data_IF_092166285214
#
_entry.id   IF_092166285214
#
_cell.length_a   1.000
_cell.length_b   1.000
_cell.length_c   1.000
_cell.angle_alpha   90.00
_cell.angle_beta   90.00
_cell.angle_gamma   90.00
#
_symmetry.space_group_name_H-M   'P 1'
#
loop_
_entity.id
_entity.type
_entity.pdbx_description
1 polymer ?
#
# COMPACT_ATOMS: atom_id res chain seq x y z
N UNK A 1 -48.84 -9.10 -4.68
CA UNK A 1 -47.58 -8.64 -4.55
C UNK A 1 -46.63 -10.13 -5.06
N UNK A 2 -45.95 -10.07 -6.37
CA UNK A 2 -45.38 -11.28 -6.47
C UNK A 2 -44.23 -10.97 -6.20
N UNK A 3 -43.83 -11.71 -5.53
CA UNK A 3 -42.12 -12.14 -5.14
C UNK A 3 -41.52 -12.83 -6.23
N UNK A 4 -40.70 -11.79 -6.84
CA UNK A 4 -39.81 -12.15 -8.30
C UNK A 4 -38.67 -12.84 -7.47
N UNK A 5 -38.87 -14.22 -7.30
CA UNK A 5 -37.49 -15.29 -7.25
C UNK A 5 -36.82 -14.96 -7.62
N UNK A 6 -35.15 -14.41 -7.48
CA UNK A 6 -33.99 -14.36 -8.30
C UNK A 6 -33.30 -15.45 -8.64
N UNK A 7 -33.40 -15.80 -10.05
CA UNK A 7 -32.87 -16.71 -10.43
C UNK A 7 -31.42 -17.21 -10.18
N UNK A 8 -31.23 -18.18 -10.04
CA UNK A 8 -29.85 -18.65 -9.61
C UNK A 8 -28.40 -17.51 -10.23
N UNK A 9 -28.41 -17.50 -12.06
CA UNK A 9 -27.50 -16.88 -12.35
C UNK A 9 -27.46 -15.50 -12.54
N UNK A 10 -29.06 -14.82 -11.36
CA UNK A 10 -28.72 -13.45 -11.28
C UNK A 10 -27.78 -13.09 -9.75
N UNK A 11 -28.20 -13.84 -8.96
CA UNK A 11 -27.17 -14.35 -8.29
C UNK A 11 -25.81 -14.56 -7.66
N UNK A 12 -25.39 -15.33 -8.82
CA UNK A 12 -24.31 -15.93 -9.45
C UNK A 12 -23.38 -14.31 -10.33
N UNK A 13 -24.19 -13.99 -10.96
CA UNK A 13 -23.40 -12.20 -11.73
C UNK A 13 -23.67 -11.29 -10.18
N UNK A 14 -24.63 -11.17 -9.49
CA UNK A 14 -24.32 -9.72 -8.61
C UNK A 14 -23.17 -10.24 -7.54
N UNK A 15 -23.10 -11.73 -7.41
CA UNK A 15 -21.55 -11.92 -6.83
C UNK A 15 -20.46 -11.44 -7.16
N UNK A 16 -20.41 -11.71 -8.42
CA UNK A 16 -19.11 -11.43 -9.44
C UNK A 16 -18.70 -9.79 -8.95
N UNK A 17 -20.07 -9.13 -9.36
CA UNK A 17 -20.29 -7.75 -9.64
C UNK A 17 -19.78 -7.10 -8.04
N UNK A 18 -20.29 -7.85 -6.77
CA UNK A 18 -19.83 -7.40 -5.35
C UNK A 18 -17.71 -7.07 -5.42
N UNK A 19 -17.96 -8.60 -5.59
CA UNK A 19 -16.42 -8.96 -5.16
C UNK A 19 -15.52 -8.29 -6.40
N UNK A 20 -15.75 -8.05 -7.41
CA UNK A 20 -15.22 -7.08 -8.55
C UNK A 20 -14.78 -6.05 -7.74
N UNK A 21 -16.46 -5.31 -7.10
CA UNK A 21 -16.26 -3.56 -6.84
C UNK A 21 -15.55 -3.72 -5.41
N UNK A 22 -15.46 -4.76 -4.72
CA UNK A 22 -14.47 -4.50 -3.68
C UNK A 22 -13.37 -4.85 -3.72
N UNK A 23 -12.83 -5.42 -4.27
CA UNK A 23 -11.65 -5.55 -4.93
C UNK A 23 -10.39 -3.87 -5.66
N UNK A 24 -11.56 -3.74 -6.70
CA UNK A 24 -11.20 -2.44 -6.95
C UNK A 24 -11.13 -1.64 -6.22
N UNK A 25 -11.93 -1.15 -4.95
CA UNK A 25 -11.84 -0.29 -3.83
C UNK A 25 -10.50 -0.65 -3.02
N UNK A 26 -10.50 -1.54 -2.11
CA UNK A 26 -9.43 -2.24 -2.04
C UNK A 26 -7.84 -1.88 -1.83
N UNK A 27 -7.78 -2.06 -4.29
CA UNK A 27 -6.65 -1.53 -4.43
C UNK A 27 -6.40 -0.31 -4.87
N UNK A 28 -7.06 0.58 -4.90
CA UNK A 28 -7.42 2.31 -4.79
C UNK A 28 -7.22 2.32 -3.56
N UNK A 29 -7.31 2.07 -2.14
CA UNK A 29 -7.21 2.25 -0.86
C UNK A 29 -5.67 2.15 -0.55
N UNK A 30 -5.15 0.93 -1.04
CA UNK A 30 -4.16 0.57 -0.81
C UNK A 30 -2.88 1.41 -1.39
N UNK A 31 -3.34 1.62 -2.95
CA UNK A 31 -2.25 2.44 -3.49
C UNK A 31 -2.39 3.97 -3.33
N UNK A 32 -3.53 4.39 -2.44
CA UNK A 32 -3.22 5.99 -2.01
C UNK A 32 -2.77 5.61 -0.65
N UNK A 33 -3.30 4.80 0.70
CA UNK A 33 -2.79 4.55 1.76
C UNK A 33 -1.77 3.87 2.28
N UNK A 34 -1.25 2.61 1.18
CA UNK A 34 -0.35 1.89 1.57
C UNK A 34 1.04 2.54 2.14
N UNK A 35 1.13 3.50 1.43
CA UNK A 35 2.68 4.18 2.00
C UNK A 35 2.70 4.56 3.10
N UNK A 36 1.47 5.38 3.12
CA UNK A 36 1.47 5.82 4.50
C UNK A 36 1.54 5.18 6.02
N UNK A 37 0.46 3.59 5.56
CA UNK A 37 0.58 2.61 6.45
C UNK A 37 1.58 2.16 6.89
N UNK A 38 2.01 1.78 6.04
CA UNK A 38 3.56 1.23 5.26
C UNK A 38 4.73 1.88 6.86
N UNK A 39 5.04 2.93 6.19
CA UNK A 39 5.78 4.11 7.00
C UNK A 39 5.39 3.91 9.00
N UNK A 40 3.89 4.19 8.75
CA UNK A 40 3.37 3.91 10.33
C UNK A 40 3.72 2.91 10.86
N UNK A 41 3.53 1.41 10.75
CA UNK A 41 3.90 0.50 11.26
C UNK A 41 5.57 0.96 11.15
N UNK A 42 5.98 0.94 10.32
CA UNK A 42 7.83 0.78 10.28
C UNK A 42 8.07 1.69 11.64
N UNK A 43 7.34 2.79 11.94
CA UNK A 43 7.68 3.92 13.08
C UNK A 43 7.06 2.96 14.23
N UNK A 44 6.32 2.41 14.38
CA UNK A 44 5.56 2.05 15.54
C UNK A 44 6.46 0.28 16.26
N UNK A 45 6.87 -0.17 14.77
CA UNK A 45 8.17 -1.43 15.10
C UNK A 45 8.83 -0.91 15.77
N UNK A 46 9.52 0.09 14.78
CA UNK A 46 11.22 0.44 15.67
C UNK A 46 11.06 1.30 17.12
N UNK A 47 10.33 1.55 17.07
CA UNK A 47 10.15 2.67 18.64
C UNK A 47 10.07 1.25 19.50
N UNK A 48 9.13 0.12 19.34
CA UNK A 48 8.90 -0.39 20.31
C UNK A 48 9.95 -1.71 20.35
N UNK A 49 11.26 -2.20 19.42
CA UNK A 49 12.17 -3.28 19.23
C UNK A 49 13.15 -2.17 20.06
N UNK A 50 13.54 -1.08 19.68
CA UNK A 50 14.63 -0.51 19.35
C UNK A 50 15.37 -0.49 21.45
N UNK A 51 14.51 -0.96 22.48
CA UNK A 51 15.12 -0.83 23.49
C UNK A 51 15.13 -2.65 23.62
N UNK A 52 15.19 -3.52 22.93
CA UNK A 52 15.14 -4.99 23.19
C UNK A 52 16.34 -5.01 21.88
N UNK A 53 16.26 -4.90 20.79
CA UNK A 53 17.02 -5.17 20.14
C UNK A 53 18.63 -5.04 20.63
N UNK A 54 18.83 -3.64 21.49
CA UNK A 54 20.45 -3.22 21.90
C UNK A 54 20.54 -4.06 22.99
N UNK A 55 19.32 -5.00 23.89
CA UNK A 55 19.99 -5.62 25.03
C UNK A 55 19.93 -6.98 24.62
N UNK A 56 19.87 -7.32 23.54
CA UNK A 56 19.77 -8.98 23.09
C UNK A 56 20.50 -9.20 22.05
N UNK A 57 21.05 -7.81 21.21
CA UNK A 57 21.77 -8.34 19.97
C UNK A 57 21.26 -8.82 18.77
N UNK A 58 19.65 -8.42 18.68
CA UNK A 58 18.76 -8.76 17.15
C UNK A 58 18.88 -7.66 16.96
N UNK A 59 19.95 -6.80 15.46
CA UNK A 59 20.07 -5.76 15.10
C UNK A 59 19.36 -6.70 13.98
N UNK A 60 19.62 -7.37 13.74
CA UNK A 60 18.74 -7.97 11.92
C UNK A 60 17.29 -7.78 12.10
N UNK A 61 16.80 -8.05 13.13
CA UNK A 61 15.08 -7.34 13.02
C UNK A 61 14.67 -6.08 12.98
N UNK A 62 15.61 -5.03 12.69
CA UNK A 62 15.66 -4.11 12.28
C UNK A 62 15.42 -3.82 11.40
N UNK A 63 16.86 -4.52 9.81
CA UNK A 63 16.92 -4.79 9.08
C UNK A 63 16.05 -5.30 8.39
N UNK A 64 15.21 -6.54 9.22
CA UNK A 64 14.42 -7.16 8.20
C UNK A 64 12.90 -6.23 8.51
N UNK A 65 12.39 -5.74 9.16
CA UNK A 65 11.24 -4.50 9.27
C UNK A 65 11.64 -3.42 8.41
N UNK A 66 12.87 -2.74 8.28
CA UNK A 66 13.18 -1.98 7.18
C UNK A 66 12.84 -2.57 5.84
N UNK A 67 13.24 -3.55 5.35
CA UNK A 67 12.85 -4.43 4.12
C UNK A 67 11.24 -5.08 3.99
N UNK A 68 10.81 -5.57 5.11
CA UNK A 68 9.46 -5.48 5.07
C UNK A 68 8.72 -4.37 4.62
N UNK A 69 8.91 -3.19 5.54
CA UNK A 69 8.01 -2.09 5.17
C UNK A 69 8.26 -1.23 3.76
N UNK A 70 9.58 -1.73 3.28
CA UNK A 70 9.74 -0.68 1.78
C UNK A 70 9.51 -1.98 0.98
N UNK A 71 9.35 -3.01 0.86
CA UNK A 71 8.97 -4.12 -0.42
C UNK A 71 6.89 -4.22 0.18
N UNK A 72 6.37 -3.56 0.82
CA UNK A 72 4.79 -2.94 1.04
C UNK A 72 5.01 -1.77 0.24
N UNK A 73 5.77 -0.95 0.34
CA UNK A 73 5.70 0.22 -0.34
C UNK A 73 5.92 0.24 -2.02
N UNK A 74 7.04 -0.60 -2.39
CA UNK A 74 7.16 -0.88 -3.31
C UNK A 74 5.84 -1.81 -4.09
N UNK A 75 5.23 -2.46 -3.88
CA UNK A 75 3.95 -3.05 -3.93
C UNK A 75 2.35 -2.10 -3.94
N UNK A 76 2.65 -0.78 -2.92
CA UNK A 76 2.07 -0.06 -3.25
C UNK A 76 1.90 0.81 -4.60
N UNK A 77 3.27 1.22 -4.49
CA UNK A 77 3.81 2.44 -5.47
C UNK A 77 3.51 1.47 -7.11
N UNK A 78 3.49 0.29 -6.82
CA UNK A 78 3.57 -0.47 -8.39
C UNK A 78 1.70 -0.46 -8.48
N UNK A 79 1.12 -0.73 -7.98
CA UNK A 79 -0.80 -0.67 -7.45
C UNK A 79 -0.74 0.38 -8.21
N UNK A 80 -0.46 1.95 -8.09
CA UNK A 80 -0.33 2.81 -8.13
C UNK A 80 -0.14 3.53 -9.65
N UNK A 81 0.98 2.84 -10.06
CA UNK A 81 1.18 2.80 -11.35
C UNK A 81 0.12 2.75 -12.39
N UNK A 82 -0.26 1.11 -11.89
CA UNK A 82 -1.12 0.38 -12.64
C UNK A 82 -2.40 1.32 -12.93
N UNK A 83 -3.04 2.00 -11.65
CA UNK A 83 -4.16 2.65 -12.09
C UNK A 83 -3.68 3.97 -12.78
N UNK A 84 -2.92 4.63 -12.55
CA UNK A 84 -2.78 5.63 -13.85
C UNK A 84 -2.51 5.49 -14.78
N UNK A 85 -2.25 3.98 -15.26
CA UNK A 85 -2.07 3.56 -16.98
C UNK A 85 -3.70 3.50 -17.16
N UNK A 86 -4.17 2.57 -16.19
CA UNK A 86 -5.63 2.28 -16.39
C UNK A 86 -6.63 3.44 -16.52
N UNK A 87 -6.17 4.19 -15.61
CA UNK A 87 -7.17 5.63 -15.93
C UNK A 87 -6.59 6.72 -17.49
N UNK A 88 -5.20 6.29 -18.54
CA UNK A 88 -5.15 6.37 -19.32
C UNK A 88 -5.16 5.69 -20.55
N UNK A 89 -5.71 4.61 -20.70
CA UNK A 89 -6.54 4.01 -21.40
C UNK A 89 -8.39 3.49 -21.51
N UNK A 90 -8.71 4.22 -20.37
CA UNK A 90 -9.99 4.72 -20.99
C UNK A 90 -10.41 5.17 -21.67
N UNK A 91 -11.18 4.73 -23.19
CA UNK A 91 -11.72 4.96 -23.75
C UNK A 91 -13.46 5.87 -23.47
N UNK A 92 -13.09 7.16 -23.77
CA UNK A 92 -14.37 8.01 -24.17
C UNK A 92 -15.68 7.88 -22.95
N UNK A 93 -16.03 6.94 -22.97
CA UNK A 93 -17.44 6.81 -22.68
C UNK A 93 -17.54 6.77 -20.93
N UNK A 94 -16.45 6.68 -20.68
CA UNK A 94 -16.14 7.13 -18.46
C UNK A 94 -15.09 8.20 -18.17
N UNK A 95 -15.09 9.39 -18.63
CA UNK A 95 -14.43 10.19 -19.40
C UNK A 95 -13.99 10.86 -17.33
N UNK A 96 -15.08 10.84 -16.61
CA UNK A 96 -15.22 11.29 -15.10
C UNK A 96 -14.43 10.33 -14.19
N UNK A 97 -14.67 9.21 -14.75
CA UNK A 97 -14.41 7.89 -13.81
C UNK A 97 -12.77 7.83 -14.36
N UNK A 98 -12.10 7.86 -15.85
CA UNK A 98 -10.72 7.21 -15.64
C UNK A 98 -10.15 8.40 -15.26
N UNK A 99 -10.59 9.99 -15.48
CA UNK A 99 -9.74 10.80 -15.12
C UNK A 99 -9.56 10.77 -13.07
N UNK A 100 -10.71 10.31 -12.18
CA UNK A 100 -10.58 10.39 -10.76
C UNK A 100 -9.40 9.26 -10.76
N UNK A 101 -9.49 8.01 -11.84
CA UNK A 101 -8.68 7.05 -11.53
C UNK A 101 -7.39 7.49 -11.45
N UNK A 102 -6.96 8.03 -12.60
CA UNK A 102 -5.19 8.53 -12.85
C UNK A 102 -4.83 9.48 -11.78
N UNK A 103 -6.22 10.41 -11.30
CA UNK A 103 -5.72 11.92 -9.78
C UNK A 103 -4.90 10.63 -9.13
N UNK A 104 -6.17 9.72 -8.53
CA UNK A 104 -5.88 8.79 -7.14
C UNK A 104 -4.39 8.31 -7.46
N UNK A 105 -4.90 7.40 -8.27
CA UNK A 105 -3.24 7.09 -9.25
C UNK A 105 -1.95 7.97 -8.85
N UNK A 106 -1.69 9.29 -9.36
CA UNK A 106 -0.80 9.90 -9.28
C UNK A 106 -0.52 10.02 -7.71
N UNK A 107 -1.98 10.77 -6.97
CA UNK A 107 -1.77 10.87 -5.69
C UNK A 107 -0.77 9.91 -4.67
N UNK A 108 -1.41 8.46 -5.10
CA UNK A 108 -0.90 7.75 -4.35
C UNK A 108 0.94 7.75 -5.08
N UNK A 109 0.76 7.65 -5.71
CA UNK A 109 2.66 7.83 -6.59
C UNK A 109 3.35 8.56 -5.81
N UNK A 110 2.66 9.78 -5.71
CA UNK A 110 3.57 10.89 -4.95
C UNK A 110 4.24 10.30 -3.17
N UNK A 111 2.54 10.20 -3.16
CA UNK A 111 2.12 9.62 -1.33
C UNK A 111 3.47 8.67 -1.32
N UNK A 112 3.39 7.96 -2.27
CA UNK A 112 4.50 6.32 -2.01
C UNK A 112 5.72 6.36 -1.88
N UNK A 113 5.89 7.61 -2.87
CA UNK A 113 7.56 7.60 -3.32
C UNK A 113 8.02 8.78 -2.08
N UNK A 114 7.51 9.41 -1.49
CA UNK A 114 7.73 10.05 -0.37
C UNK A 114 8.24 9.25 0.61
N UNK A 115 7.11 8.58 1.04
CA UNK A 115 7.10 7.48 1.88
C UNK A 115 8.06 6.49 1.66
N UNK A 116 8.29 5.63 0.99
CA UNK A 116 9.47 5.11 0.19
C UNK A 116 10.85 5.65 0.45
N UNK A 117 11.17 7.03 0.45
CA UNK A 117 12.07 7.47 0.59
C UNK A 117 12.46 8.08 2.00
N UNK A 118 11.34 8.05 2.83
CA UNK A 118 11.40 8.27 4.49
C UNK A 118 11.88 7.54 4.98
N UNK A 119 11.66 6.06 4.88
CA UNK A 119 11.92 4.47 5.37
C UNK A 119 13.29 4.26 4.34
N UNK A 120 13.67 4.59 3.52
CA UNK A 120 14.71 3.99 2.84
C UNK A 120 16.12 5.14 3.88
N UNK A 121 15.46 6.35 3.85
CA UNK A 121 16.93 6.67 4.92
C UNK A 121 16.92 6.87 6.07
N UNK A 122 15.71 6.32 6.49
CA UNK A 122 15.64 5.88 7.91
C UNK A 122 16.12 4.25 8.31
N UNK A 123 16.74 3.66 7.14
CA UNK A 123 17.50 2.45 7.20
C UNK A 123 18.28 2.80 6.93
N UNK A 124 19.22 3.82 6.35
CA UNK A 124 20.64 4.14 6.34
C UNK A 124 20.85 4.70 6.95
N UNK A 125 20.23 5.39 7.65
CA UNK A 125 20.86 6.02 9.22
C UNK A 125 21.12 4.60 9.99
N UNK A 126 20.23 3.71 10.35
CA UNK A 126 20.45 2.14 10.90
C UNK A 126 21.38 1.87 10.52
N UNK A 127 22.02 1.23 9.67
CA UNK A 127 23.13 0.84 8.65
C UNK A 127 24.37 1.73 9.53
N UNK A 128 24.24 2.94 9.19
CA UNK A 128 25.34 3.96 9.03
C UNK A 128 25.82 4.22 10.78
N UNK A 129 25.01 4.48 11.46
CA UNK A 129 25.10 5.19 12.87
C UNK A 129 24.36 3.70 13.60
N UNK A 130 23.91 2.60 13.50
CA UNK A 130 23.21 1.54 14.32
C UNK A 130 24.38 0.51 14.80
N UNK A 131 25.47 0.64 14.85
CA UNK A 131 26.70 0.33 14.76
C UNK A 131 27.22 0.35 15.77
N UNK A 132 27.21 1.62 16.23
CA UNK A 132 28.10 2.67 17.25
C UNK A 132 27.60 3.19 18.41
N UNK A 133 26.13 2.52 18.82
CA UNK A 133 25.27 3.08 19.55
C UNK A 133 24.62 2.02 20.64
N UNK A 134 24.90 0.76 20.23
CA UNK A 134 24.69 -0.30 21.35
C UNK A 134 25.92 -0.80 21.65
N UNK A 135 27.05 0.12 21.53
CA UNK A 135 28.49 -0.10 22.34
C UNK A 135 28.66 0.92 23.39
#
# INVERSE_FOLDING_TARGET
MSEHALSPGDVARRSHSIVSAIRSAVTVWYAVLGGIGAWTIHLMVLVSIVRFTCNAGYEWVMHLTTAVTLAMTVVALALAQRLVRQGQEGDGSDATGAERTRFLGQLGLLVGAVNFMLIALEGLYVVVLGSRRCG
#
